data_IF_877214966459
#
_entry.id   IF_877214966459
#
_cell.length_a   1.000
_cell.length_b   1.000
_cell.length_c   1.000
_cell.angle_alpha   90.00
_cell.angle_beta   90.00
_cell.angle_gamma   90.00
#
_symmetry.space_group_name_H-M   'P 1'
#
loop_
_entity.id
_entity.type
_entity.pdbx_description
1 polymer ?
#
# COMPACT_ATOMS: atom_id res chain seq x y z
N UNK A 1 -2.16 2.79 0.70
CA UNK A 1 -2.37 3.22 2.42
C UNK A 1 -3.31 4.44 2.82
N UNK A 2 -4.37 4.14 3.49
CA UNK A 2 -5.08 5.19 3.95
C UNK A 2 -5.23 5.92 5.37
N UNK A 3 -5.11 6.81 5.58
CA UNK A 3 -5.30 7.12 7.40
C UNK A 3 -6.58 8.17 7.05
N UNK A 4 -7.35 7.11 7.92
CA UNK A 4 -9.13 7.74 8.66
C UNK A 4 -8.84 8.35 9.67
N UNK A 5 -10.09 8.72 10.66
CA UNK A 5 -10.19 9.65 12.00
C UNK A 5 -10.14 8.39 13.03
N UNK A 6 -10.19 6.95 12.46
CA UNK A 6 -10.72 5.75 13.44
C UNK A 6 -9.51 5.07 13.46
N UNK A 7 -7.99 5.20 12.37
CA UNK A 7 -7.24 4.42 12.54
C UNK A 7 -6.70 4.52 10.49
N UNK A 8 -5.85 3.49 10.61
CA UNK A 8 -5.42 3.45 9.16
C UNK A 8 -6.23 1.54 8.63
N UNK A 9 -5.79 1.66 7.28
CA UNK A 9 -6.17 0.93 6.55
C UNK A 9 -5.07 0.59 5.38
N UNK A 10 -4.71 -0.45 4.50
CA UNK A 10 -3.54 -1.16 4.04
C UNK A 10 -4.19 -1.86 2.88
N UNK A 11 -4.30 -2.19 1.68
CA UNK A 11 -4.46 -2.82 0.99
C UNK A 11 -3.84 -3.08 -0.09
N UNK A 12 -2.87 -4.69 -0.77
CA UNK A 12 -2.24 -4.61 -1.48
C UNK A 12 -3.00 -5.79 -2.56
N UNK A 13 -2.80 -5.75 -4.05
CA UNK A 13 -2.40 -7.14 -4.60
C UNK A 13 -1.44 -7.82 -4.30
N UNK A 14 -0.86 -9.19 -5.13
CA UNK A 14 -0.55 -10.10 -4.92
C UNK A 14 0.74 -10.23 -6.38
N UNK A 15 -0.01 -9.90 -7.32
CA UNK A 15 0.51 -10.12 -8.62
C UNK A 15 1.99 -9.82 -8.68
N UNK A 16 2.76 -11.10 -9.36
CA UNK A 16 4.03 -10.22 -9.64
C UNK A 16 4.32 -10.91 -11.42
N UNK A 17 4.85 -9.85 -12.15
CA UNK A 17 5.27 -9.78 -13.24
C UNK A 17 6.90 -10.22 -13.72
N UNK A 18 7.45 -11.57 -13.88
CA UNK A 18 8.52 -11.68 -13.81
C UNK A 18 8.99 -12.04 -15.48
N UNK A 19 8.24 -10.71 -16.59
CA UNK A 19 8.07 -11.26 -17.69
C UNK A 19 7.00 -11.37 -18.66
N UNK A 20 6.59 -12.01 -19.99
CA UNK A 20 5.33 -11.89 -20.68
C UNK A 20 4.36 -13.25 -20.15
N UNK A 21 5.42 -14.61 -19.51
CA UNK A 21 4.75 -15.50 -19.27
C UNK A 21 4.58 -16.25 -17.89
N UNK A 22 5.27 -15.49 -16.82
CA UNK A 22 5.91 -15.82 -15.40
C UNK A 22 5.21 -15.24 -14.20
N UNK A 23 4.02 -15.40 -14.85
CA UNK A 23 3.13 -14.62 -13.52
C UNK A 23 3.24 -15.20 -12.20
N UNK A 24 2.99 -14.89 -10.87
CA UNK A 24 3.07 -15.12 -9.99
C UNK A 24 2.57 -14.91 -8.74
N UNK A 25 2.99 -15.31 -7.52
CA UNK A 25 2.03 -14.67 -6.46
C UNK A 25 2.84 -14.61 -5.35
N UNK A 26 3.15 -12.80 -4.43
CA UNK A 26 4.05 -12.73 -4.11
C UNK A 26 3.54 -11.99 -2.85
N UNK A 27 4.11 -12.18 -1.57
CA UNK A 27 3.38 -11.20 -0.52
C UNK A 27 3.89 -9.45 -0.70
N UNK A 28 3.30 -8.79 -0.80
CA UNK A 28 3.46 -7.40 -1.26
C UNK A 28 3.33 -6.43 0.06
N UNK A 29 2.73 -7.23 1.41
CA UNK A 29 2.54 -6.88 2.28
C UNK A 29 2.85 -7.20 3.37
N UNK A 30 3.54 -6.35 4.11
CA UNK A 30 4.29 -7.39 5.68
C UNK A 30 3.97 -6.12 6.44
N UNK A 31 3.70 -7.15 8.11
CA UNK A 31 3.52 -6.34 9.42
C UNK A 31 4.08 -7.24 10.66
N UNK A 32 4.68 -6.08 10.98
CA UNK A 32 4.93 -6.22 12.61
C UNK A 32 4.60 -6.00 13.76
N UNK A 33 4.53 -6.55 15.33
CA UNK A 33 3.59 -6.02 15.86
C UNK A 33 3.97 -6.57 16.92
N UNK A 34 4.36 -5.33 17.76
CA UNK A 34 4.77 -5.97 20.06
C UNK A 34 3.21 -5.37 20.57
N UNK A 35 2.59 -6.29 20.94
CA UNK A 35 1.15 -6.11 21.75
C UNK A 35 1.35 -5.03 22.85
N UNK A 36 0.34 -4.18 22.85
CA UNK A 36 0.65 -2.98 23.77
C UNK A 36 1.26 -1.55 23.38
N UNK A 37 2.41 -2.13 22.05
CA UNK A 37 3.57 -1.22 22.25
C UNK A 37 3.35 -0.85 20.52
N UNK A 38 3.51 -1.36 19.69
CA UNK A 38 3.51 -0.94 18.40
C UNK A 38 3.11 -1.97 16.99
N UNK A 39 2.38 -1.12 16.22
CA UNK A 39 1.46 -1.80 14.74
C UNK A 39 2.32 -1.26 13.95
N UNK A 40 3.54 -2.20 12.90
CA UNK A 40 4.19 -1.48 11.54
C UNK A 40 3.72 -2.07 10.34
N UNK A 41 2.95 -1.39 9.61
CA UNK A 41 2.58 -2.15 7.99
C UNK A 41 3.76 -1.68 7.16
N UNK A 42 4.39 -2.53 6.24
CA UNK A 42 4.97 -1.76 4.75
C UNK A 42 4.19 -2.67 3.67
N UNK A 43 4.01 -1.93 3.05
CA UNK A 43 3.74 -2.36 1.06
C UNK A 43 4.66 -1.80 0.65
N UNK A 44 4.81 -2.96 -0.53
CA UNK A 44 6.06 -2.58 -1.62
C UNK A 44 5.10 -2.76 -2.82
N UNK A 45 6.14 -1.88 -4.03
CA UNK A 45 5.85 -1.77 -5.47
C UNK A 45 7.27 -1.78 -6.39
N UNK A 46 7.09 -2.35 -7.14
CA UNK A 46 8.36 -1.98 -7.84
C UNK A 46 9.61 -3.59 -7.83
N UNK A 47 10.55 -3.34 -7.76
CA UNK A 47 11.13 -4.87 -7.78
C UNK A 47 11.31 -5.40 -6.67
N UNK A 48 11.04 -6.98 -7.14
CA UNK A 48 10.87 -8.01 -6.26
C UNK A 48 12.10 -8.27 -5.30
N UNK A 49 13.41 -8.76 -5.96
CA UNK A 49 14.45 -9.06 -5.28
C UNK A 49 14.95 -7.67 -4.49
N UNK A 50 14.75 -6.43 -4.75
CA UNK A 50 14.90 -5.65 -3.76
C UNK A 50 14.02 -5.63 -2.64
N UNK A 51 13.06 -5.84 -2.60
CA UNK A 51 11.73 -5.67 -1.45
C UNK A 51 11.95 -6.88 -0.73
N UNK A 52 12.50 -8.39 -1.42
CA UNK A 52 12.56 -9.25 -0.40
C UNK A 52 14.06 -9.16 0.46
N UNK A 53 15.01 -8.70 -0.55
CA UNK A 53 16.20 -7.81 0.23
C UNK A 53 16.08 -7.32 1.85
N UNK A 54 15.13 -6.00 1.46
CA UNK A 54 14.91 -5.30 2.31
C UNK A 54 14.08 -5.93 3.50
N UNK A 55 13.04 -6.79 2.99
CA UNK A 55 12.31 -7.49 4.34
C UNK A 55 13.16 -8.19 5.08
N UNK A 56 13.94 -9.32 4.61
CA UNK A 56 14.62 -10.16 4.98
C UNK A 56 15.91 -9.24 6.18
N UNK A 57 16.22 -8.09 5.19
CA UNK A 57 17.13 -7.61 6.35
C UNK A 57 16.35 -7.25 7.82
N UNK A 58 15.13 -6.27 7.54
CA UNK A 58 14.41 -5.93 8.46
C UNK A 58 13.44 -7.03 9.46
N UNK A 59 13.47 -7.96 9.03
CA UNK A 59 13.13 -9.38 10.11
C UNK A 59 14.12 -10.01 10.83
N UNK A 60 15.21 -9.99 9.83
CA UNK A 60 17.10 -10.44 10.61
C UNK A 60 16.81 -9.35 12.14
N UNK A 61 17.05 -7.64 11.64
CA UNK A 61 16.88 -6.73 12.59
C UNK A 61 15.33 -6.82 13.68
N UNK A 62 14.84 -7.71 13.56
CA UNK A 62 13.73 -7.73 14.77
C UNK A 62 14.10 -8.75 15.43
N UNK A 63 14.73 -10.14 14.92
CA UNK A 63 14.76 -11.38 15.70
C UNK A 63 15.84 -11.78 16.04
N UNK A 64 16.82 -10.85 16.08
CA UNK A 64 18.51 -11.62 16.50
C UNK A 64 18.99 -10.11 17.34
N UNK A 65 18.42 -8.80 17.50
CA UNK A 65 19.18 -7.60 18.05
C UNK A 65 18.09 -6.77 18.66
N UNK A 66 17.63 -7.12 19.89
CA UNK A 66 16.58 -7.03 20.83
C UNK A 66 17.05 -5.24 20.94
N UNK A 67 18.10 -4.96 20.92
CA UNK A 67 18.76 -3.71 21.56
C UNK A 67 19.08 -3.42 20.50
N UNK A 68 19.27 -3.45 19.39
CA UNK A 68 19.80 -2.55 17.88
C UNK A 68 19.22 -1.43 17.93
N UNK A 69 20.16 -0.21 17.47
CA UNK A 69 19.04 0.80 16.93
C UNK A 69 18.79 0.95 15.87
N UNK A 70 18.63 -0.12 15.14
CA UNK A 70 17.74 -0.39 13.65
C UNK A 70 16.94 -1.60 13.83
N UNK A 71 16.60 -2.05 14.91
CA UNK A 71 15.35 -2.68 15.28
C UNK A 71 14.16 -1.70 14.64
N UNK A 72 13.29 -2.63 14.09
CA UNK A 72 11.84 -1.51 13.79
C UNK A 72 11.37 -1.56 14.67
N UNK A 73 10.85 -2.48 15.77
CA UNK A 73 10.27 -2.25 17.00
C UNK A 73 10.40 -1.50 18.03
N UNK A 74 12.06 -0.99 17.81
CA UNK A 74 12.44 -0.64 19.19
C UNK A 74 12.92 0.92 18.73
N UNK A 75 12.35 1.64 17.70
CA UNK A 75 12.10 2.90 17.00
C UNK A 75 11.02 3.55 18.34
N UNK A 76 11.51 4.84 18.17
CA UNK A 76 11.12 5.91 19.68
C UNK A 76 9.79 6.52 18.81
N UNK A 77 9.54 6.44 17.70
CA UNK A 77 8.40 6.84 16.67
C UNK A 77 8.52 6.74 15.32
N UNK A 78 7.04 6.42 14.45
CA UNK A 78 6.79 6.52 12.76
C UNK A 78 7.68 7.23 12.14
N UNK A 79 8.37 8.51 12.31
CA UNK A 79 9.15 9.22 12.04
C UNK A 79 10.24 8.50 11.89
N UNK A 80 10.98 7.99 12.84
CA UNK A 80 12.57 7.41 13.25
C UNK A 80 12.41 6.54 12.27
N UNK A 81 11.40 5.10 12.63
CA UNK A 81 11.40 3.88 11.61
C UNK A 81 11.19 4.48 10.03
N UNK A 82 10.38 5.06 9.43
CA UNK A 82 10.30 5.66 8.64
C UNK A 82 12.06 6.40 7.37
N UNK A 83 12.71 7.23 8.62
CA UNK A 83 14.33 7.20 8.20
C UNK A 83 15.12 5.93 8.20
N UNK A 84 14.73 5.22 9.07
CA UNK A 84 15.65 3.85 9.07
C UNK A 84 15.64 2.98 8.07
N UNK A 85 13.80 2.52 7.91
CA UNK A 85 13.42 2.06 6.81
C UNK A 85 13.78 2.12 5.12
N UNK A 86 14.01 3.85 4.71
CA UNK A 86 14.34 5.08 3.95
C UNK A 86 15.99 4.44 3.46
N UNK A 87 16.76 4.37 4.65
CA UNK A 87 18.05 4.09 4.41
C UNK A 87 18.52 3.26 3.81
N UNK A 88 17.72 1.98 4.76
CA UNK A 88 17.86 0.27 4.30
C UNK A 88 17.52 0.33 2.96
N UNK A 89 16.29 0.53 2.78
CA UNK A 89 15.99 0.55 1.16
C UNK A 89 17.10 1.07 0.05
N UNK A 90 17.85 2.40 0.50
CA UNK A 90 18.29 2.86 -0.01
C UNK A 90 19.80 1.88 -0.60
N UNK A 91 20.50 1.49 0.81
CA UNK A 91 21.50 0.76 1.12
C UNK A 91 21.36 -0.74 -0.02
N UNK A 92 20.08 -1.20 -0.03
CA UNK A 92 20.09 -2.11 -0.78
C UNK A 92 20.15 -2.27 -2.68
N UNK A 93 19.42 -0.81 -2.58
CA UNK A 93 19.58 -0.50 -3.89
C UNK A 93 20.67 -0.16 -4.30
N UNK A 94 21.48 0.57 -3.92
CA UNK A 94 22.89 0.45 -4.13
C UNK A 94 23.40 -0.36 -4.17
N UNK A 95 23.73 -1.58 -3.44
CA UNK A 95 24.64 -2.78 -3.18
C UNK A 95 24.23 -3.70 -4.59
N UNK A 96 22.89 -3.25 -4.90
CA UNK A 96 22.79 -4.62 -6.16
C UNK A 96 23.41 -3.46 -7.84
N UNK A 97 22.98 -2.02 -7.39
CA UNK A 97 23.91 -0.98 -8.87
C UNK A 97 25.29 -1.33 -9.00
N UNK A 98 26.19 -1.19 -7.52
CA UNK A 98 27.48 -1.79 -7.73
C UNK A 98 28.19 -2.59 -8.60
N UNK A 99 27.35 -3.55 -8.91
CA UNK A 99 27.98 -4.91 -10.10
C UNK A 99 28.30 -4.42 -11.00
N UNK A 100 28.15 -2.79 -11.64
CA UNK A 100 28.08 -2.70 -13.12
C UNK A 100 27.69 -2.83 -14.03
N UNK A 101 25.88 -2.98 -14.00
CA UNK A 101 24.98 -2.87 -15.05
C UNK A 101 24.51 -1.78 -14.71
N UNK A 102 24.45 -0.86 -15.85
CA UNK A 102 23.65 0.29 -16.04
C UNK A 102 22.08 0.14 -16.09
N UNK A 103 21.44 -0.28 -15.13
CA UNK A 103 20.21 -0.49 -14.70
C UNK A 103 19.86 0.06 -13.03
N UNK A 104 20.05 1.24 -12.49
CA UNK A 104 20.04 1.96 -11.42
C UNK A 104 18.29 1.81 -11.26
N UNK A 105 17.35 2.29 -12.55
CA UNK A 105 15.91 2.18 -12.53
C UNK A 105 15.13 0.77 -12.31
N UNK A 106 16.44 -0.31 -13.07
CA UNK A 106 15.90 -1.63 -12.23
C UNK A 106 15.63 -2.60 -11.37
N UNK A 107 16.25 -1.68 -9.96
CA UNK A 107 16.05 -2.01 -8.90
C UNK A 107 15.60 -1.04 -8.36
N UNK A 108 14.24 -0.17 -8.77
CA UNK A 108 13.69 0.40 -7.81
C UNK A 108 12.82 -0.58 -6.89
N UNK A 109 12.57 0.17 -5.96
CA UNK A 109 11.13 -0.08 -4.98
C UNK A 109 10.76 1.01 -4.35
N UNK A 110 9.59 1.11 -4.35
CA UNK A 110 8.92 2.18 -3.52
C UNK A 110 7.91 1.84 -2.22
N UNK A 111 8.05 2.08 -1.12
CA UNK A 111 7.14 1.73 0.22
C UNK A 111 6.11 2.38 0.31
N UNK A 112 5.00 2.07 1.40
CA UNK A 112 4.33 2.71 1.99
C UNK A 112 4.33 2.14 3.28
N UNK A 113 4.88 3.07 4.41
CA UNK A 113 4.72 2.61 5.33
C UNK A 113 4.21 3.32 6.32
N UNK A 114 3.51 2.61 6.84
CA UNK A 114 2.33 2.73 8.36
C UNK A 114 2.42 2.20 9.22
N UNK A 115 1.71 2.76 10.65
CA UNK A 115 1.57 2.55 11.87
C UNK A 115 1.55 2.98 13.13
N UNK A 116 1.25 2.73 13.97
CA UNK A 116 1.65 3.33 15.36
C UNK A 116 2.62 2.30 16.33
N UNK A 117 3.31 3.80 17.08
CA UNK A 117 4.27 3.47 18.31
C UNK A 117 3.77 4.06 19.56
N UNK A 118 3.85 3.37 20.58
CA UNK A 118 3.30 3.86 21.87
C UNK A 118 3.68 5.16 21.92
N UNK A 119 2.95 6.44 21.99
CA UNK A 119 3.53 7.61 22.39
C UNK A 119 3.42 8.46 20.89
N UNK A 120 3.22 7.78 20.26
CA UNK A 120 3.50 8.77 18.63
C UNK A 120 1.59 8.81 18.14
N UNK A 121 1.47 9.24 17.21
CA UNK A 121 0.01 8.92 16.63
C UNK A 121 0.36 8.28 15.19
N UNK A 122 -1.01 7.73 14.68
CA UNK A 122 -1.17 7.15 13.60
C UNK A 122 -0.09 7.18 12.55
N UNK A 123 0.84 7.36 11.89
CA UNK A 123 1.28 7.99 10.72
C UNK A 123 1.11 6.63 9.52
N UNK A 124 1.32 7.61 8.08
CA UNK A 124 1.95 6.91 7.25
C UNK A 124 2.76 7.45 6.06
N UNK A 125 3.59 7.09 5.40
CA UNK A 125 4.67 7.47 4.53
C UNK A 125 4.84 6.75 3.42
N UNK A 126 5.69 7.60 2.68
CA UNK A 126 5.83 6.95 1.32
C UNK A 126 7.15 7.07 1.14
N UNK A 127 7.81 6.12 1.09
CA UNK A 127 9.62 6.01 0.77
C UNK A 127 9.80 5.99 -0.09
N UNK A 128 10.68 6.66 -1.09
CA UNK A 128 11.14 6.71 -2.37
C UNK A 128 12.78 5.92 -2.68
N UNK A 129 12.98 5.32 -3.67
CA UNK A 129 14.12 4.51 -3.85
C UNK A 129 15.12 5.26 -3.36
N UNK A 130 15.67 6.20 -3.22
CA UNK A 130 16.37 7.75 -2.97
C UNK A 130 16.78 7.42 -1.31
N UNK A 131 15.39 6.67 -0.78
CA UNK A 131 15.61 6.78 0.70
C UNK A 131 15.00 8.25 1.37
N UNK A 132 14.69 9.02 0.36
CA UNK A 132 13.98 9.85 1.50
C UNK A 132 12.42 9.34 1.29
N UNK A 133 11.12 10.70 1.99
CA UNK A 133 9.76 9.82 2.23
C UNK A 133 9.29 11.39 2.43
N UNK A 134 8.05 11.00 2.35
CA UNK A 134 6.82 12.06 2.62
C UNK A 134 5.80 11.26 2.84
N UNK A 135 5.23 12.14 4.04
CA UNK A 135 4.13 11.77 4.95
C UNK A 135 2.38 12.20 4.69
N UNK A 136 1.49 11.41 4.80
CA UNK A 136 0.12 11.83 4.30
C UNK A 136 -0.93 12.97 5.41
N UNK A 137 -1.16 13.83 4.78
CA UNK A 137 -1.67 14.76 5.15
C UNK A 137 -3.09 14.90 5.58
N UNK A 138 -3.83 16.10 5.84
CA UNK A 138 -5.27 16.18 5.61
C UNK A 138 -5.44 16.90 4.29
N UNK A 139 -4.71 17.16 3.59
CA UNK A 139 -5.13 17.19 1.55
C UNK A 139 -4.68 16.33 1.18
N UNK A 140 -4.08 15.29 1.35
CA UNK A 140 -3.50 14.21 1.14
C UNK A 140 -3.11 12.81 1.87
N UNK A 141 -4.27 12.53 2.33
CA UNK A 141 -4.79 11.57 3.09
C UNK A 141 -4.45 9.96 2.83
N UNK A 142 -4.01 9.72 2.16
CA UNK A 142 -3.75 8.41 1.23
C UNK A 142 -2.52 8.72 0.52
N UNK A 143 -1.94 7.34 0.01
CA UNK A 143 -1.15 6.91 -0.68
C UNK A 143 -1.45 5.92 -1.71
N UNK A 144 -0.42 5.70 -2.62
CA UNK A 144 -1.18 4.76 -3.66
C UNK A 144 0.38 5.01 -4.42
N UNK A 145 0.70 3.42 -4.93
CA UNK A 145 2.17 3.39 -5.31
C UNK A 145 1.91 1.90 -6.41
N UNK A 146 3.00 1.39 -7.04
CA UNK A 146 3.17 0.63 -8.69
C UNK A 146 1.74 1.69 -9.55
N UNK A 147 0.81 0.77 -10.24
CA UNK A 147 -0.42 1.76 -11.15
C UNK A 147 -1.13 2.37 -10.01
N UNK A 148 -1.17 3.28 -10.37
CA UNK A 148 -1.71 4.61 -9.92
C UNK A 148 -2.82 5.07 -10.77
N UNK A 149 -2.91 4.83 -12.10
CA UNK A 149 -4.18 6.00 -13.35
C UNK A 149 -4.74 5.74 -12.96
N UNK A 150 -5.55 4.40 -13.04
CA UNK A 150 -6.68 3.98 -12.85
C UNK A 150 -7.17 4.32 -11.50
N UNK A 151 -6.76 3.59 -10.62
CA UNK A 151 -7.63 3.72 -9.05
C UNK A 151 -7.44 5.19 -8.28
N UNK A 152 -6.54 5.92 -8.68
CA UNK A 152 -5.88 7.16 -7.69
C UNK A 152 -7.29 8.32 -7.82
N UNK A 153 -7.69 8.50 -9.07
CA UNK A 153 -9.36 8.76 -8.97
C UNK A 153 -10.58 8.45 -8.63
N UNK A 154 -10.57 7.63 -8.54
CA UNK A 154 -11.65 6.86 -7.13
C UNK A 154 -11.32 7.49 -6.00
N UNK A 155 -10.04 7.14 -5.07
CA UNK A 155 -9.93 7.54 -4.21
C UNK A 155 -10.21 8.76 -3.97
N UNK A 156 -9.82 9.64 -4.67
CA UNK A 156 -9.91 10.98 -4.70
C UNK A 156 -10.76 11.62 -4.53
N UNK A 157 -12.00 10.96 -5.55
CA UNK A 157 -13.56 11.85 -5.32
C UNK A 157 -14.08 11.11 -4.34
N UNK A 158 -13.95 9.92 -3.94
CA UNK A 158 -14.84 9.75 -2.45
C UNK A 158 -14.36 8.78 -1.32
N UNK A 159 -13.15 9.93 -1.19
CA UNK A 159 -12.79 9.67 0.25
C UNK A 159 -12.73 10.70 1.22
N UNK A 160 -13.56 9.84 2.69
CA UNK A 160 -13.64 10.90 3.79
C UNK A 160 -13.14 10.93 4.95
N UNK A 161 -12.53 11.24 5.43
CA UNK A 161 -11.78 11.38 6.63
C UNK A 161 -12.71 10.44 7.92
N UNK A 162 -13.59 10.59 7.89
CA UNK A 162 -14.72 10.56 9.14
C UNK A 162 -15.36 8.92 8.60
N UNK A 163 -14.84 7.83 7.21
CA UNK A 163 -15.69 7.05 6.60
C UNK A 163 -15.36 5.83 8.03
N UNK A 164 -16.18 4.73 7.80
CA UNK A 164 -16.27 3.73 8.50
C UNK A 164 -14.57 2.60 7.57
N UNK A 165 -14.20 1.61 8.46
CA UNK A 165 -13.30 0.89 8.22
C UNK A 165 -14.09 0.26 7.02
N UNK A 166 -15.07 -0.45 7.14
CA UNK A 166 -15.96 -1.15 6.07
C UNK A 166 -15.93 -0.17 4.73
N UNK A 167 -16.22 1.18 4.87
CA UNK A 167 -16.91 1.93 4.18
C UNK A 167 -14.85 2.66 3.22
N UNK A 168 -14.24 2.47 4.09
CA UNK A 168 -12.67 2.36 3.09
C UNK A 168 -11.99 1.26 2.61
N UNK A 169 -12.57 0.21 2.98
CA UNK A 169 -12.12 -1.14 2.08
C UNK A 169 -13.30 -1.64 1.62
N UNK A 170 -14.00 -0.73 1.03
CA UNK A 170 -14.83 -0.77 -0.07
C UNK A 170 -14.49 0.32 -1.30
N UNK A 171 -13.94 1.23 -0.79
CA UNK A 171 -13.10 2.29 -1.88
C UNK A 171 -12.01 1.43 -2.09
N UNK A 172 -11.04 1.43 -1.44
CA UNK A 172 -10.00 0.79 -1.76
C UNK A 172 -10.00 -0.29 -2.69
N UNK A 173 -11.31 -1.77 -2.21
CA UNK A 173 -11.57 -2.37 -3.19
C UNK A 173 -12.11 -1.58 -4.84
N UNK A 174 -12.87 -0.71 -4.58
CA UNK A 174 -13.67 -0.17 -5.97
C UNK A 174 -12.01 0.92 -6.71
N UNK A 175 -10.98 0.87 -6.10
CA UNK A 175 -10.16 1.35 -6.52
C UNK A 175 -9.16 0.24 -7.36
N UNK A 176 -8.81 -0.58 -6.17
CA UNK A 176 -8.17 -2.07 -7.39
C UNK A 176 -9.01 -2.73 -8.32
N UNK A 177 -9.99 -2.63 -8.41
CA UNK A 177 -10.83 -2.73 -9.68
C UNK A 177 -11.08 -2.43 -10.65
N UNK A 178 -11.03 -0.83 -10.36
CA UNK A 178 -10.97 0.13 -11.71
C UNK A 178 -9.47 -0.16 -12.01
N UNK A 179 -8.42 -0.47 -11.47
CA UNK A 179 -7.49 -0.86 -11.78
C UNK A 179 -7.11 -2.27 -12.40
N UNK A 180 -7.76 -3.16 -12.24
CA UNK A 180 -7.33 -4.48 -12.73
C UNK A 180 -8.22 -4.61 -13.92
N UNK A 181 -9.21 -4.02 -14.71
CA UNK A 181 -9.91 -3.55 -15.31
C UNK A 181 -9.23 -3.49 -16.54
N UNK A 182 -8.25 -2.46 -16.20
CA UNK A 182 -7.21 -1.67 -16.93
C UNK A 182 -6.39 -1.98 -17.24
N UNK A 183 -5.61 -2.88 -16.24
CA UNK A 183 -3.88 -2.95 -16.38
C UNK A 183 -3.70 -4.86 -15.97
N UNK A 184 -3.02 -5.39 -16.69
CA UNK A 184 -3.32 -6.56 -16.52
C UNK A 184 -2.09 -6.99 -15.45
N UNK A 185 -1.20 -6.15 -15.03
CA UNK A 185 0.11 -5.86 -13.84
C UNK A 185 -0.91 -6.03 -12.90
N UNK A 186 -1.92 -5.99 -12.39
CA UNK A 186 -2.89 -5.88 -10.82
C UNK A 186 -3.71 -6.77 -11.11
N UNK A 187 -3.62 -7.65 -10.12
CA UNK A 187 -4.40 -8.22 -10.04
C UNK A 187 -5.18 -9.45 -8.29
N UNK A 188 -6.34 -10.12 -8.34
CA UNK A 188 -6.09 -11.27 -6.76
C UNK A 188 -5.18 -11.96 -6.83
N UNK A 189 -4.64 -12.75 -6.19
CA UNK A 189 -5.03 -12.12 -4.40
C UNK A 189 -4.76 -11.01 -3.85
N UNK A 190 -5.99 -10.06 -3.04
CA UNK A 190 -5.86 -8.69 -2.63
C UNK A 190 -5.72 -8.96 -1.10
N UNK A 191 -4.44 -8.53 -0.31
CA UNK A 191 -4.29 -8.64 1.08
C UNK A 191 -4.79 -6.90 1.25
N UNK A 192 -5.68 -7.52 2.78
CA UNK A 192 -5.74 -6.23 3.49
C UNK A 192 -5.37 -6.23 4.84
N UNK A 193 -5.30 -4.63 5.23
CA UNK A 193 -5.03 -4.83 6.82
C UNK A 193 -6.10 -3.53 7.22
N UNK A 194 -6.47 -3.68 8.70
CA UNK A 194 -7.12 -2.43 9.44
C UNK A 194 -5.99 -2.56 10.55
N UNK A 195 -6.05 -0.81 11.04
CA UNK A 195 -5.10 -0.93 12.06
C UNK A 195 -6.12 0.35 13.00
N UNK A 196 -6.70 0.07 14.12
CA UNK A 196 -7.98 0.89 14.62
C UNK A 196 -6.20 2.02 15.59
N UNK A 197 -6.80 3.51 15.27
CA UNK A 197 -5.98 4.38 16.37
C UNK A 197 -5.94 3.77 17.74
N UNK A 198 -5.06 3.71 17.96
CA UNK A 198 -4.83 3.72 19.77
C UNK A 198 -5.27 2.29 20.19
N UNK A 199 -5.06 1.22 19.45
CA UNK A 199 -5.22 0.12 19.85
C UNK A 199 -3.83 -0.60 20.13
N UNK A 200 -3.06 -0.95 19.68
CA UNK A 200 -1.20 -1.63 20.01
C UNK A 200 -1.79 -3.01 19.85
N UNK A 201 -2.54 -3.14 18.54
CA UNK A 201 -3.19 -4.65 18.12
C UNK A 201 -3.29 -5.11 17.07
N UNK A 202 -2.43 -5.99 16.19
CA UNK A 202 -2.83 -6.05 14.70
C UNK A 202 -4.18 -6.41 14.61
N UNK A 203 -4.82 -5.65 14.02
CA UNK A 203 -6.40 -5.47 14.06
C UNK A 203 -6.37 -6.31 12.65
N UNK A 204 -8.21 -6.61 12.37
CA UNK A 204 -8.54 -7.39 11.06
C UNK A 204 -7.72 -7.53 9.99
N UNK A 205 -7.35 -8.11 9.16
CA UNK A 205 -6.47 -8.84 8.56
C UNK A 205 -7.11 -9.53 7.46
N UNK A 206 -7.04 -9.57 6.22
CA UNK A 206 -7.60 -10.90 5.64
C UNK A 206 -7.15 -11.20 4.03
N UNK A 207 -7.11 -11.86 3.36
CA UNK A 207 -7.38 -12.35 1.82
C UNK A 207 -7.96 -12.15 1.01
N UNK A 208 -8.73 -11.63 0.08
CA UNK A 208 -9.39 -11.27 -0.82
C UNK A 208 -9.52 -12.61 -2.06
N UNK A 209 -9.52 -13.28 -2.55
CA UNK A 209 -9.55 -14.39 -3.73
C UNK A 209 -10.49 -13.57 -4.96
N UNK A 210 -9.99 -14.07 -5.98
CA UNK A 210 -10.81 -13.21 -7.22
C UNK A 210 -11.77 -14.15 -7.70
N UNK A 211 -12.18 -15.07 -6.71
CA UNK A 211 -13.59 -15.44 -6.39
C UNK A 211 -14.58 -14.91 -5.27
N UNK A 212 -13.73 -14.67 -4.51
CA UNK A 212 -14.90 -13.77 -3.12
C UNK A 212 -15.92 -13.80 -3.59
N UNK A 213 -16.95 -13.88 -2.75
CA UNK A 213 -18.69 -13.44 -3.70
C UNK A 213 -18.72 -11.59 -3.30
N UNK A 214 -18.32 -11.41 -2.11
CA UNK A 214 -18.12 -9.79 -1.88
C UNK A 214 -17.63 -9.07 -2.78
N UNK A 215 -16.13 -9.58 -2.98
CA UNK A 215 -15.58 -8.59 -4.43
C UNK A 215 -16.62 -8.68 -5.65
N UNK A 216 -16.62 -9.67 -5.91
CA UNK A 216 -17.62 -10.31 -7.39
C UNK A 216 -18.95 -9.07 -7.16
N UNK A 217 -19.49 -9.41 -6.24
CA UNK A 217 -20.57 -8.27 -5.72
C UNK A 217 -20.56 -6.44 -6.16
N UNK A 218 -19.07 -6.29 -5.52
CA UNK A 218 -18.89 -4.93 -5.51
C UNK A 218 -18.13 -4.40 -6.44
N UNK A 219 -17.52 -5.50 -7.80
CA UNK A 219 -17.18 -5.29 -9.16
C UNK A 219 -18.37 -5.38 -9.72
N UNK A 220 -19.15 -5.95 -9.85
CA UNK A 220 -20.70 -6.10 -10.68
C UNK A 220 -21.30 -4.43 -10.46
N UNK A 221 -21.53 -4.31 -9.15
CA UNK A 221 -22.36 -3.42 -8.48
C UNK A 221 -21.83 -2.40 -9.12
N UNK A 222 -20.55 -1.57 -9.37
CA UNK A 222 -20.05 -0.53 -9.65
C UNK A 222 -19.87 -0.43 -11.19
N UNK A 223 -19.53 -1.31 -11.84
CA UNK A 223 -19.95 -1.41 -13.16
C UNK A 223 -21.46 -0.89 -13.59
N UNK A 224 -22.10 -1.37 -12.86
CA UNK A 224 -23.77 -1.00 -12.92
C UNK A 224 -23.87 0.18 -12.59
N UNK A 225 -23.12 0.80 -11.63
CA UNK A 225 -23.62 2.31 -11.32
C UNK A 225 -22.91 3.30 -11.90
N UNK A 226 -21.64 2.91 -12.25
CA UNK A 226 -20.80 4.06 -13.90
C UNK A 226 -21.93 4.07 -15.03
N UNK A 227 -22.78 2.63 -15.31
CA UNK A 227 -23.36 2.75 -16.28
C UNK A 227 -24.32 3.87 -16.09
N UNK A 228 -25.40 3.92 -14.76
CA UNK A 228 -26.18 4.54 -14.05
C UNK A 228 -26.04 6.08 -14.77
N UNK A 229 -24.63 6.66 -13.54
CA UNK A 229 -24.54 7.97 -13.82
C UNK A 229 -24.39 8.23 -14.86
N UNK A 230 -23.47 7.61 -15.92
CA UNK A 230 -23.06 7.89 -17.35
C UNK A 230 -24.25 7.84 -17.79
N UNK A 231 -25.84 7.60 -17.84
CA UNK A 231 -26.98 7.74 -18.30
C UNK A 231 -27.98 9.01 -17.47
N UNK A 232 -27.73 9.25 -16.85
CA UNK A 232 -28.38 10.43 -16.14
C UNK A 232 -27.19 12.09 -16.05
N UNK A 233 -25.92 11.38 -17.00
CA UNK A 233 -25.40 13.01 -16.61
C UNK A 233 -26.60 13.63 -18.35
N UNK A 234 -25.91 15.01 -18.24
CA UNK A 234 -26.47 15.90 -19.48
C UNK A 234 -26.15 15.78 -20.95
N UNK A 235 -26.70 15.10 -21.87
CA UNK A 235 -26.06 15.26 -23.17
C UNK A 235 -25.46 16.76 -23.90
N UNK A 236 -24.54 16.77 -24.38
CA UNK A 236 -24.25 17.69 -25.58
C UNK A 236 -25.37 17.97 -26.34
N UNK A 237 -25.18 19.14 -26.47
CA UNK A 237 -26.29 19.59 -27.45
C UNK A 237 -25.66 20.44 -28.88
N UNK A 238 -25.55 18.67 -30.10
CA UNK A 238 -24.57 19.02 -30.69
C UNK A 238 -25.48 20.05 -32.20
N UNK A 239 -25.12 21.24 -31.64
CA UNK A 239 -25.66 22.20 -33.26
C UNK A 239 -25.35 21.91 -34.53
N UNK A 240 -26.21 21.15 -35.64
CA UNK A 240 -26.00 20.84 -36.79
C UNK A 240 -25.31 22.00 -37.69
N UNK A 241 -24.43 22.13 -38.17
CA UNK A 241 -24.13 22.98 -38.52
C UNK A 241 -24.48 23.15 -40.28
#
# INVERSE_FOLDING_TARGET
GMKTNKGLLFMSDTRTNAGVDNISVFKKMFTWAIDGQSVVTILAAGNLATTQSLISILDGFSDKHEDSPENLLNQTSMFELARVVGRKLKEVIQSNSDSGQMADSSFHATLILGGQIKGDEPRIFMIYPEGNFIEVSVDNPFFQIGETKYGKPILIRAFDAKMSFADGLKLMLLSFDSTIEANLSVAPPLDFQIYKKDSFLLGANGRIEADDPYYRKVSKGWSSALKLAFKSMPNLIIKNS
#
